data_IF_670954947836
#
_entry.id   IF_670954947836
#
_cell.length_a   1.000
_cell.length_b   1.000
_cell.length_c   1.000
_cell.angle_alpha   90.00
_cell.angle_beta   90.00
_cell.angle_gamma   90.00
#
_symmetry.space_group_name_H-M   'P 1'
#
loop_
_entity.id
_entity.type
_entity.pdbx_description
1 polymer ?
#
# COMPACT_ATOMS: atom_id res chain seq x y z
N UNK A 1 -10.46 -1.97 15.51
CA UNK A 1 -9.67 -3.13 15.92
C UNK A 1 -8.36 -2.84 15.42
N UNK A 2 -8.00 -2.83 14.49
CA UNK A 2 -6.19 -2.52 13.83
C UNK A 2 -5.47 -1.70 14.61
N UNK A 3 -5.88 -0.50 15.06
CA UNK A 3 -4.97 0.66 15.83
C UNK A 3 -5.06 0.17 16.96
N UNK A 4 -5.89 -0.99 17.98
CA UNK A 4 -5.80 -1.51 19.31
C UNK A 4 -4.54 -2.78 19.45
N UNK A 5 -5.07 -3.57 18.33
CA UNK A 5 -3.76 -4.32 17.98
C UNK A 5 -2.10 -3.57 17.59
N UNK A 6 -2.17 -2.59 17.07
CA UNK A 6 -1.44 -1.60 16.91
C UNK A 6 -0.50 -1.19 18.10
N UNK A 7 -1.22 -0.52 18.97
CA UNK A 7 -0.71 -0.12 19.91
C UNK A 7 -0.73 -0.61 20.54
N UNK A 8 -1.05 -1.95 21.01
CA UNK A 8 -0.70 -3.01 22.09
C UNK A 8 0.57 -4.11 21.88
N UNK A 9 0.86 -4.12 20.86
CA UNK A 9 2.53 -4.74 20.66
C UNK A 9 2.04 -6.36 20.59
N UNK A 10 0.40 -6.53 20.66
CA UNK A 10 0.39 -8.00 20.32
C UNK A 10 0.69 -8.12 18.90
N UNK A 11 0.94 -7.67 18.14
CA UNK A 11 1.41 -7.43 16.62
C UNK A 11 2.60 -6.85 16.76
N UNK A 12 3.85 -7.45 16.62
CA UNK A 12 4.93 -7.21 15.41
C UNK A 12 4.59 -7.28 14.73
N UNK A 13 4.79 -6.37 13.53
CA UNK A 13 4.93 -6.20 12.00
C UNK A 13 6.40 -6.01 11.76
N UNK A 14 6.65 -7.21 10.80
CA UNK A 14 8.14 -6.98 10.06
C UNK A 14 7.70 -5.88 9.02
N UNK A 15 6.36 -6.05 8.25
CA UNK A 15 6.10 -4.70 7.63
C UNK A 15 4.70 -4.86 7.03
N UNK A 16 4.21 -4.15 6.40
CA UNK A 16 2.80 -3.61 6.02
C UNK A 16 2.44 -3.28 4.73
N UNK A 17 1.32 -3.85 3.67
CA UNK A 17 0.48 -3.42 2.98
C UNK A 17 -0.42 -2.16 3.33
N UNK A 18 0.04 -1.17 2.50
CA UNK A 18 -1.19 0.34 2.52
C UNK A 18 -1.89 0.36 1.21
N UNK A 19 -3.10 -0.18 1.30
CA UNK A 19 -4.05 -0.06 0.32
C UNK A 19 -4.78 1.27 0.54
N UNK A 20 -4.72 1.78 -1.05
CA UNK A 20 -5.22 3.18 -1.29
C UNK A 20 -6.26 2.79 -2.88
N UNK A 21 -6.93 3.48 -2.60
CA UNK A 21 -8.09 3.18 -3.35
C UNK A 21 -8.20 4.48 -5.00
N UNK A 22 -7.09 3.99 -6.07
CA UNK A 22 -6.95 4.57 -7.25
C UNK A 22 -8.18 5.70 -7.44
N UNK A 23 -9.38 5.51 -7.07
CA UNK A 23 -10.70 6.16 -7.55
C UNK A 23 -11.03 7.24 -7.08
N UNK A 24 -9.90 7.18 -5.19
CA UNK A 24 -9.90 8.28 -4.65
C UNK A 24 -9.34 8.84 -3.43
N UNK A 25 -7.84 8.45 -3.77
CA UNK A 25 -6.59 8.58 -3.37
C UNK A 25 -6.57 8.57 -2.32
N UNK A 26 -5.10 8.88 -1.72
CA UNK A 26 -5.13 9.28 -0.18
C UNK A 26 -6.10 9.98 1.01
N UNK A 27 -6.66 8.88 1.59
CA UNK A 27 -7.40 9.70 2.54
C UNK A 27 -7.41 9.58 4.30
N UNK A 28 -8.44 10.57 4.68
CA UNK A 28 -7.80 10.44 6.00
C UNK A 28 -7.09 9.64 7.04
N UNK A 29 -7.53 8.19 6.86
CA UNK A 29 -7.35 7.20 7.14
C UNK A 29 -5.94 6.61 6.99
N UNK A 30 -5.84 6.85 5.25
CA UNK A 30 -4.47 6.62 4.63
C UNK A 30 -3.54 7.19 5.60
N UNK A 31 -3.77 8.62 5.75
CA UNK A 31 -2.55 9.21 6.72
C UNK A 31 -2.29 8.68 7.99
N UNK A 32 -3.54 8.42 8.77
CA UNK A 32 -3.23 7.95 10.42
C UNK A 32 -2.74 6.51 9.99
N UNK A 33 -3.18 5.53 9.47
CA UNK A 33 -2.72 4.34 8.99
C UNK A 33 -0.83 4.67 8.91
N UNK A 34 -0.45 5.60 8.12
CA UNK A 34 0.95 5.51 8.14
C UNK A 34 1.89 6.12 9.02
N UNK A 35 0.78 7.00 9.89
CA UNK A 35 1.19 7.53 10.88
C UNK A 35 1.92 6.56 12.21
N UNK A 36 0.81 5.51 12.23
CA UNK A 36 1.13 4.60 13.27
C UNK A 36 1.52 3.89 12.34
N UNK A 37 1.79 3.21 11.49
CA UNK A 37 3.11 2.59 10.98
C UNK A 37 4.70 3.00 11.49
N UNK A 38 4.54 4.39 10.89
CA UNK A 38 5.94 5.14 11.96
C UNK A 38 5.84 4.76 13.20
N UNK A 39 5.19 5.23 14.43
CA UNK A 39 4.60 5.03 15.68
C UNK A 39 5.65 4.07 15.95
N UNK A 40 4.50 2.81 15.80
CA UNK A 40 4.64 1.90 15.87
C UNK A 40 5.97 0.64 15.44
N UNK A 41 7.17 1.64 14.65
CA UNK A 41 7.90 1.15 14.04
C UNK A 41 8.06 0.26 13.08
N UNK A 42 7.35 -0.23 12.22
CA UNK A 42 7.02 -0.83 11.10
C UNK A 42 7.99 -0.29 10.25
N UNK A 43 8.90 -1.45 9.77
CA UNK A 43 10.33 -1.32 9.62
C UNK A 43 10.38 -1.00 7.33
N UNK A 44 9.01 -1.81 7.12
CA UNK A 44 9.11 -2.14 5.90
C UNK A 44 7.32 -1.60 4.78
N UNK A 45 7.37 -1.05 4.57
CA UNK A 45 5.68 -1.16 3.81
C UNK A 45 6.07 -1.12 2.13
N UNK A 46 4.75 -1.26 1.68
CA UNK A 46 4.47 -2.17 0.37
C UNK A 46 3.06 -1.16 -0.14
N UNK A 47 2.85 -0.73 -0.97
CA UNK A 47 1.69 -0.15 -1.45
C UNK A 47 1.00 -0.87 -2.06
N UNK A 48 -0.18 -0.79 -2.05
CA UNK A 48 -0.77 -1.81 -3.15
C UNK A 48 -2.36 -0.24 -3.79
N UNK A 49 -2.13 0.31 -4.83
CA UNK A 49 -2.88 1.06 -5.67
C UNK A 49 -4.16 0.09 -5.90
N UNK A 50 -5.40 0.30 -5.58
CA UNK A 50 -6.14 -0.97 -5.71
C UNK A 50 -7.45 -0.36 -6.33
N UNK A 51 -8.21 -0.62 -7.29
CA UNK A 51 -9.46 -0.53 -8.02
C UNK A 51 -8.68 0.40 -9.53
N UNK A 52 -7.63 -0.19 -9.84
CA UNK A 52 -7.45 0.92 -11.21
C UNK A 52 -8.19 0.24 -12.19
N UNK A 53 -8.91 -1.18 -12.42
CA UNK A 53 -9.80 -1.09 -13.44
C UNK A 53 -11.12 -0.27 -13.49
N UNK A 54 -11.68 0.54 -12.68
CA UNK A 54 -12.20 1.47 -12.32
C UNK A 54 -11.87 2.96 -13.02
N UNK A 55 -10.73 3.14 -13.31
CA UNK A 55 -10.17 4.22 -13.44
C UNK A 55 -9.39 4.00 -15.17
N UNK A 56 -10.27 4.76 -16.32
CA UNK A 56 -9.56 4.88 -17.57
C UNK A 56 -8.33 5.95 -17.71
N UNK A 57 -8.38 6.94 -17.00
CA UNK A 57 -7.09 7.76 -17.03
C UNK A 57 -5.95 7.73 -16.78
N UNK A 58 -4.40 7.51 -17.31
CA UNK A 58 -3.04 7.50 -17.03
C UNK A 58 -3.18 8.31 -16.10
N UNK A 59 -2.99 9.61 -16.53
CA UNK A 59 -2.96 10.80 -15.87
C UNK A 59 -3.41 10.58 -14.18
N UNK A 60 -4.38 10.24 -13.79
CA UNK A 60 -5.00 10.46 -12.78
C UNK A 60 -4.44 9.33 -11.82
N UNK A 61 -3.98 8.19 -12.66
CA UNK A 61 -2.69 7.26 -11.79
C UNK A 61 -1.95 7.78 -11.29
N UNK A 62 -1.62 8.26 -12.14
CA UNK A 62 0.07 8.86 -12.15
C UNK A 62 0.00 10.21 -10.44
N UNK A 63 -0.80 10.82 -10.93
CA UNK A 63 -1.42 12.00 -9.99
C UNK A 63 -1.46 10.95 -8.42
N UNK A 64 -2.31 10.07 -8.49
CA UNK A 64 -2.62 9.82 -7.11
C UNK A 64 -1.63 8.96 -6.36
N UNK A 65 -0.78 8.39 -7.42
CA UNK A 65 0.75 7.67 -6.87
C UNK A 65 1.34 8.95 -6.40
N UNK A 66 1.87 9.68 -7.19
CA UNK A 66 3.12 11.33 -6.46
C UNK A 66 2.11 11.07 -4.96
N UNK A 67 0.90 11.72 -5.07
CA UNK A 67 0.47 11.97 -3.58
C UNK A 67 0.41 10.79 -2.57
N UNK A 68 0.51 9.88 -3.13
CA UNK A 68 0.90 8.84 -2.14
C UNK A 68 2.44 8.48 -1.48
N UNK A 69 2.96 9.08 -2.62
CA UNK A 69 4.67 8.96 -2.10
C UNK A 69 5.41 9.96 -1.58
N UNK A 70 4.33 10.93 -1.72
CA UNK A 70 4.74 12.56 -1.17
C UNK A 70 4.37 12.37 0.48
N UNK A 71 3.00 11.76 0.83
CA UNK A 71 2.47 11.09 1.97
C UNK A 71 2.91 10.45 3.10
N UNK A 72 4.25 9.41 2.11
CA UNK A 72 4.68 8.10 2.70
C UNK A 72 5.81 9.16 3.37
N UNK A 73 6.70 10.14 2.57
CA UNK A 73 7.68 10.78 2.67
C UNK A 73 7.74 12.09 4.14
N UNK A 74 6.66 12.00 3.78
CA UNK A 74 5.70 13.16 5.29
C UNK A 74 6.29 12.70 6.29
N UNK A 75 5.87 11.82 6.39
CA UNK A 75 5.95 10.56 7.69
C UNK A 75 7.52 9.87 7.63
N UNK A 76 8.17 10.24 6.87
CA UNK A 76 9.57 9.74 7.25
C UNK A 76 9.92 8.51 6.55
N UNK A 77 8.91 7.65 5.96
CA UNK A 77 9.17 6.37 4.77
C UNK A 77 10.32 6.98 3.79
N UNK A 78 10.71 6.39 2.96
CA UNK A 78 11.56 6.44 1.92
C UNK A 78 10.30 6.42 0.71
N UNK A 79 9.78 7.30 0.58
CA UNK A 79 8.37 7.02 -0.73
C UNK A 79 8.72 6.90 -1.76
N UNK A 80 10.03 7.61 -2.27
CA UNK A 80 10.26 7.24 -3.66
C UNK A 80 10.85 5.61 -3.99
N UNK A 81 11.51 4.94 -2.75
CA UNK A 81 11.70 3.60 -2.59
C UNK A 81 10.98 2.62 -2.65
N UNK A 82 10.03 2.92 -1.70
CA UNK A 82 8.70 2.33 -1.71
C UNK A 82 8.00 1.33 -3.40
N UNK A 83 7.61 0.36 -3.10
CA UNK A 83 6.97 -0.53 -4.61
C UNK A 83 5.56 -0.12 -4.27
N UNK A 84 5.34 0.50 -4.97
CA UNK A 84 3.89 0.98 -5.58
C UNK A 84 3.18 0.17 -6.74
N UNK A 85 1.98 -0.87 -6.31
CA UNK A 85 1.77 -1.73 -7.19
C UNK A 85 0.52 -1.64 -7.95
N UNK A 86 -0.15 -1.58 -8.60
CA UNK A 86 -1.23 -0.73 -9.71
C UNK A 86 -1.84 -2.22 -9.89
N UNK A 87 -3.20 -1.92 -8.95
CA UNK A 87 -4.06 -3.49 -9.68
C UNK A 87 -5.62 -3.46 -9.28
N UNK A 88 -6.35 -4.66 -9.15
CA UNK A 88 -7.93 -5.07 -9.09
C UNK A 88 -7.50 -6.12 -8.40
N UNK A 89 -8.07 -5.56 -7.12
CA UNK A 89 -8.23 -6.61 -5.92
C UNK A 89 -9.32 -7.90 -6.48
N UNK A 90 -10.52 -7.13 -6.57
CA UNK A 90 -12.06 -7.24 -7.52
C UNK A 90 -11.64 -8.72 -8.09
N UNK A 91 -10.44 -7.60 -9.47
CA UNK A 91 -10.32 -8.36 -10.58
C UNK A 91 -9.72 -9.99 -10.28
N UNK A 92 -8.65 -9.67 -9.34
CA UNK A 92 -7.99 -10.82 -8.93
C UNK A 92 -8.75 -11.94 -8.29
N UNK A 93 -9.49 -11.41 -7.47
CA UNK A 93 -10.11 -12.39 -6.96
C UNK A 93 -11.41 -12.70 -7.87
N UNK A 94 -11.50 -12.34 -8.82
CA UNK A 94 -12.81 -12.98 -9.93
C UNK A 94 -11.77 -14.05 -11.20
N UNK A 95 -10.11 -14.43 -11.02
CA UNK A 95 -9.33 -14.90 -11.97
C UNK A 95 -9.14 -14.20 -12.81
N UNK A 96 -9.02 -13.08 -13.07
CA UNK A 96 -8.47 -12.58 -14.64
C UNK A 96 -7.39 -12.45 -14.40
N UNK A 97 -6.70 -13.40 -15.25
CA UNK A 97 -4.99 -13.35 -15.87
C UNK A 97 -4.07 -12.24 -15.27
N UNK A 98 -4.66 -11.29 -15.66
CA UNK A 98 -4.15 -9.60 -15.73
C UNK A 98 -3.86 -9.04 -14.45
N UNK A 99 -5.29 -9.15 -13.95
CA UNK A 99 -4.95 -8.65 -12.44
C UNK A 99 -4.59 -10.11 -11.11
N UNK A 100 -4.36 -11.15 -11.51
CA UNK A 100 -4.21 -12.32 -10.77
C UNK A 100 -2.49 -11.49 -10.73
N UNK A 101 -1.85 -11.48 -12.13
CA UNK A 101 -0.57 -11.07 -12.33
C UNK A 101 -0.31 -9.91 -10.95
N UNK A 102 -1.03 -8.65 -10.97
CA UNK A 102 -0.96 -7.87 -10.42
C UNK A 102 -0.88 -8.09 -8.76
N UNK A 103 -1.30 -9.29 -8.19
CA UNK A 103 -1.03 -10.02 -6.79
C UNK A 103 -0.13 -10.44 -6.73
N UNK A 104 0.43 -11.54 -7.90
CA UNK A 104 1.56 -11.39 -7.99
C UNK A 104 2.70 -10.96 -7.56
N UNK A 105 2.41 -9.99 -8.64
CA UNK A 105 4.16 -8.83 -8.49
C UNK A 105 3.65 -8.45 -7.02
N UNK A 106 2.45 -7.91 -6.34
CA UNK A 106 2.87 -7.39 -4.95
C UNK A 106 2.85 -8.33 -4.37
N UNK A 107 2.93 -9.44 -4.08
CA UNK A 107 3.87 -10.25 -3.30
C UNK A 107 5.06 -11.12 -3.72
N UNK A 108 5.47 -10.79 -4.73
CA UNK A 108 6.92 -10.54 -4.99
C UNK A 108 7.81 -9.36 -4.51
N UNK A 109 7.11 -8.18 -4.46
CA UNK A 109 7.32 -6.57 -4.31
C UNK A 109 7.80 -7.24 -2.23
N UNK A 110 7.03 -7.87 -2.12
CA UNK A 110 6.41 -8.10 -0.68
C UNK A 110 7.50 -9.15 0.02
N UNK A 111 8.39 -10.08 -0.54
CA UNK A 111 8.88 -10.43 -0.59
C UNK A 111 10.46 -10.06 -0.95
N UNK A 112 10.53 -9.44 -1.41
CA UNK A 112 11.58 -8.73 -1.63
C UNK A 112 12.62 -7.44 -1.06
N UNK A 113 11.45 -6.73 -0.32
CA UNK A 113 11.21 -5.47 -0.23
C UNK A 113 11.29 -5.13 1.54
N UNK A 114 10.43 -6.57 2.24
CA UNK A 114 10.19 -6.68 3.68
C UNK A 114 11.12 -7.73 3.95
N UNK A 115 11.97 -7.38 4.58
CA UNK A 115 13.21 -8.13 5.36
C UNK A 115 12.77 -9.37 5.99
N UNK A 116 13.03 -10.53 5.92
CA UNK A 116 13.05 -11.44 6.68
C UNK A 116 13.20 -11.46 8.10
N UNK A 117 13.25 -11.20 9.04
CA UNK A 117 13.37 -11.32 10.39
C UNK A 117 14.67 -12.03 11.07
#
# INVERSE_FOLDING_TARGET
>A
DYVKNMVTGAAQMDGAIIVVAATDGPMPQTREHILLARQVGVPALVVFMNKVDMVDDPELLELVEMEVRELLSFYEFPGDDIPVIQGSALGGLNGDPTWVGKIMELMDAVDSYIPIP
#
